data_IF_706126143601
#
_entry.id   IF_706126143601
#
_cell.length_a   1.000
_cell.length_b   1.000
_cell.length_c   1.000
_cell.angle_alpha   90.00
_cell.angle_beta   90.00
_cell.angle_gamma   90.00
#
_symmetry.space_group_name_H-M   'P 1'
#
loop_
_entity.id
_entity.type
_entity.pdbx_description
1 polymer ?
#
# COMPACT_ATOMS: atom_id res chain seq x y z
N UNK A 1 20.61 -1.70 30.15
CA UNK A 1 21.19 -3.38 29.36
C UNK A 1 22.51 -2.90 29.50
N UNK A 2 22.95 -4.19 29.68
CA UNK A 2 24.54 -4.23 29.42
C UNK A 2 24.96 -4.12 28.14
N UNK A 3 26.57 -3.69 28.11
CA UNK A 3 27.10 -2.93 26.63
C UNK A 3 26.91 -4.54 26.00
N UNK A 4 27.40 -5.57 26.71
CA UNK A 4 27.83 -7.01 26.03
C UNK A 4 26.48 -7.21 25.31
N UNK A 5 25.09 -7.35 25.83
CA UNK A 5 23.69 -7.39 25.66
C UNK A 5 23.25 -6.69 24.31
N UNK A 6 23.77 -5.47 24.34
CA UNK A 6 23.67 -4.69 23.63
C UNK A 6 24.03 -4.66 22.02
N UNK A 7 25.80 -5.25 22.03
CA UNK A 7 26.59 -5.65 21.05
C UNK A 7 26.18 -6.99 20.55
N UNK A 8 25.63 -8.30 21.37
CA UNK A 8 25.44 -9.65 20.54
C UNK A 8 23.47 -8.66 20.03
N UNK A 9 23.04 -8.31 20.82
CA UNK A 9 21.56 -7.83 19.64
C UNK A 9 21.57 -7.51 18.27
N UNK A 10 22.67 -6.43 18.50
CA UNK A 10 23.24 -5.76 17.03
C UNK A 10 23.80 -6.50 16.08
N UNK A 11 24.48 -7.52 16.44
CA UNK A 11 24.97 -8.14 15.80
C UNK A 11 23.97 -9.48 15.15
N UNK A 12 22.87 -9.88 15.87
CA UNK A 12 22.11 -10.61 15.53
C UNK A 12 21.05 -9.86 14.45
N UNK A 13 21.19 -8.66 14.68
CA UNK A 13 20.17 -7.99 13.59
C UNK A 13 21.08 -7.81 12.32
N UNK A 14 21.72 -7.74 12.65
CA UNK A 14 22.97 -7.38 11.10
C UNK A 14 23.28 -8.56 10.34
N UNK A 15 23.25 -9.67 10.93
CA UNK A 15 23.16 -10.80 10.18
C UNK A 15 21.57 -11.42 9.60
N UNK A 16 20.55 -10.85 10.10
CA UNK A 16 19.28 -11.48 9.72
C UNK A 16 18.86 -10.47 8.84
N UNK A 17 19.56 -9.36 8.75
CA UNK A 17 18.87 -8.13 7.37
C UNK A 17 20.09 -8.99 6.12
N UNK A 18 21.33 -9.45 6.65
CA UNK A 18 22.05 -9.62 5.73
C UNK A 18 21.15 -11.04 4.55
N UNK A 19 20.65 -11.72 5.75
CA UNK A 19 20.14 -13.28 5.39
C UNK A 19 19.17 -12.81 4.55
N UNK A 20 18.11 -12.12 4.96
CA UNK A 20 17.04 -11.68 4.58
C UNK A 20 17.06 -10.98 3.00
N UNK A 21 18.22 -10.36 3.03
CA UNK A 21 18.85 -9.23 1.44
C UNK A 21 19.00 -10.52 0.91
N UNK A 22 19.88 -11.69 0.84
CA UNK A 22 20.48 -12.53 0.01
C UNK A 22 18.94 -13.05 -0.29
N UNK A 23 17.67 -13.47 0.44
CA UNK A 23 16.54 -13.97 -0.01
C UNK A 23 15.77 -13.52 -0.81
N UNK A 24 15.33 -12.01 -0.07
CA UNK A 24 15.16 -11.28 -2.03
C UNK A 24 16.10 -11.04 -2.43
N UNK A 25 17.10 -11.07 -3.21
CA UNK A 25 18.25 -10.82 -4.20
C UNK A 25 17.84 -12.23 -5.10
N UNK A 26 17.93 -13.22 -4.30
CA UNK A 26 17.53 -14.57 -5.19
C UNK A 26 16.35 -15.22 -5.55
N UNK A 27 15.04 -14.58 -5.31
CA UNK A 27 13.71 -14.33 -5.92
C UNK A 27 13.73 -13.25 -6.08
N UNK A 28 14.46 -12.40 -6.61
CA UNK A 28 14.33 -10.98 -8.19
C UNK A 28 14.52 -11.66 -8.97
N UNK A 29 15.72 -12.44 -9.11
CA UNK A 29 16.41 -13.17 -10.36
C UNK A 29 15.37 -13.94 -11.34
N UNK A 30 14.12 -14.99 -10.33
CA UNK A 30 13.54 -15.51 -10.75
C UNK A 30 11.86 -15.34 -10.62
N UNK A 31 11.59 -14.22 -10.37
CA UNK A 31 10.18 -13.62 -10.24
C UNK A 31 10.32 -12.32 -10.41
N UNK A 32 9.91 -11.94 -11.55
CA UNK A 32 9.93 -10.58 -12.25
C UNK A 32 9.38 -9.58 -11.38
N UNK A 33 9.89 -8.78 -10.69
CA UNK A 33 9.11 -6.94 -9.96
C UNK A 33 7.89 -6.58 -10.88
N UNK A 34 7.11 -6.80 -9.88
CA UNK A 34 5.41 -6.07 -10.64
C UNK A 34 5.79 -4.51 -10.50
N UNK A 35 5.23 -4.20 -11.56
CA UNK A 35 5.43 -2.88 -12.43
C UNK A 35 4.71 -1.42 -11.09
N UNK A 36 5.04 -0.70 -10.72
CA UNK A 36 4.38 0.20 -9.49
C UNK A 36 3.05 0.30 -10.25
N UNK A 37 1.85 0.65 -9.29
CA UNK A 37 0.61 0.80 -9.65
C UNK A 37 0.75 2.38 -10.37
N UNK A 38 -0.54 2.68 -11.55
CA UNK A 38 -0.41 4.22 -12.19
C UNK A 38 -0.87 4.73 -11.57
N UNK A 39 -0.61 6.22 -11.97
CA UNK A 39 -0.99 7.18 -11.26
C UNK A 39 -2.69 7.18 -11.46
N UNK A 40 -3.13 7.72 -10.47
CA UNK A 40 -5.00 7.33 -10.61
C UNK A 40 -5.44 9.22 -10.92
N UNK A 41 -6.05 9.37 -11.94
CA UNK A 41 -7.32 10.91 -11.76
C UNK A 41 -8.36 10.98 -11.32
N UNK A 42 -8.35 12.07 -10.57
CA UNK A 42 -9.73 12.20 -9.90
C UNK A 42 -11.04 11.55 -10.65
N UNK A 43 -11.32 11.77 -11.81
CA UNK A 43 -12.40 11.10 -12.25
C UNK A 43 -12.33 9.59 -12.22
N UNK A 44 -11.33 8.54 -12.26
CA UNK A 44 -11.07 7.75 -11.69
C UNK A 44 -11.66 7.34 -10.75
N UNK A 45 -11.25 8.27 -9.81
CA UNK A 45 -11.69 7.70 -8.15
C UNK A 45 -13.13 7.98 -8.49
N UNK A 46 -13.68 8.81 -8.53
CA UNK A 46 -15.14 8.95 -8.23
C UNK A 46 -15.67 8.01 -8.93
N UNK A 47 -15.37 7.45 -10.35
CA UNK A 47 -15.83 6.12 -11.14
C UNK A 47 -16.13 5.78 -10.21
N UNK A 48 -14.37 5.08 -9.76
CA UNK A 48 -14.64 3.75 -8.66
C UNK A 48 -15.89 3.64 -7.59
N UNK A 49 -15.66 4.39 -7.51
CA UNK A 49 -16.20 4.78 -6.08
C UNK A 49 -18.03 4.40 -6.02
N UNK A 50 -18.14 5.30 -7.35
CA UNK A 50 -19.57 5.17 -7.71
C UNK A 50 -20.14 3.46 -8.14
N UNK A 51 -19.25 2.77 -9.13
CA UNK A 51 -19.35 1.73 -8.87
C UNK A 51 -19.19 0.89 -8.45
N UNK A 52 -18.70 0.69 -6.94
CA UNK A 52 -18.42 -0.24 -5.80
C UNK A 52 -20.24 0.77 -5.18
N UNK A 53 -21.09 1.45 -4.97
CA UNK A 53 -22.14 1.92 -4.38
C UNK A 53 -21.73 2.35 -3.16
N UNK A 54 -20.69 2.88 -2.63
CA UNK A 54 -20.07 3.85 -1.63
C UNK A 54 -19.59 4.93 -1.37
N UNK A 55 -20.02 5.60 -0.69
CA UNK A 55 -20.13 7.23 0.01
C UNK A 55 -18.76 7.18 0.44
N UNK A 56 -18.52 8.84 -0.18
CA UNK A 56 -17.09 8.96 0.08
C UNK A 56 -16.19 8.51 1.27
N UNK A 57 -17.01 8.37 3.15
CA UNK A 57 -16.70 8.09 4.22
C UNK A 57 -16.58 6.39 4.44
N UNK A 58 -17.44 5.85 3.53
CA UNK A 58 -16.68 4.46 3.42
C UNK A 58 -15.44 4.25 2.73
N UNK A 59 -15.58 4.95 1.35
CA UNK A 59 -14.50 4.45 0.70
C UNK A 59 -13.81 4.94 1.40
N UNK A 60 -13.10 5.88 2.20
CA UNK A 60 -11.94 6.65 2.81
C UNK A 60 -11.90 5.64 4.06
N UNK A 61 -12.45 5.22 4.38
CA UNK A 61 -12.22 4.25 5.64
C UNK A 61 -11.98 2.98 5.27
N UNK A 62 -12.71 2.07 3.65
CA UNK A 62 -11.89 1.11 3.46
C UNK A 62 -10.81 0.92 2.84
N UNK A 63 -10.03 2.45 2.43
CA UNK A 63 -8.98 2.82 2.11
C UNK A 63 -7.94 3.47 2.52
N UNK A 64 -8.57 3.08 4.20
CA UNK A 64 -7.26 3.84 5.85
C UNK A 64 -7.28 4.94 5.24
N UNK A 65 -7.83 5.84 4.71
CA UNK A 65 -7.52 7.16 4.58
C UNK A 65 -8.70 8.31 5.43
N UNK A 66 -8.42 9.43 6.05
CA UNK A 66 -9.22 10.27 6.03
C UNK A 66 -10.35 10.58 4.91
N UNK A 67 -11.45 11.01 5.48
CA UNK A 67 -12.33 11.34 4.63
C UNK A 67 -11.94 12.72 3.58
N UNK A 68 -11.13 13.99 4.19
CA UNK A 68 -10.75 14.79 3.39
C UNK A 68 -9.92 14.79 2.90
N UNK A 69 -8.88 13.54 2.79
CA UNK A 69 -7.58 13.02 1.89
C UNK A 69 -8.47 12.57 0.90
N UNK A 70 -9.94 11.64 0.97
CA UNK A 70 -10.40 11.02 -0.21
C UNK A 70 -11.42 11.66 -1.08
N UNK A 71 -11.97 12.99 0.09
CA UNK A 71 -12.64 14.40 -1.11
C UNK A 71 -11.23 14.95 -1.97
N UNK A 72 -10.26 15.26 -1.05
CA UNK A 72 -9.11 16.03 -1.96
C UNK A 72 -8.90 14.93 -3.30
N UNK A 73 -8.83 14.39 -3.13
CA UNK A 73 -8.56 12.95 -4.01
C UNK A 73 -9.34 13.55 -5.50
N UNK A 74 -10.54 13.14 -4.66
CA UNK A 74 -12.15 13.46 -6.10
C UNK A 74 -11.91 14.80 -6.88
N UNK A 75 -11.54 15.81 -5.87
CA UNK A 75 -11.43 17.52 -6.27
C UNK A 75 -10.31 17.46 -7.06
N UNK A 76 -9.28 16.71 -7.17
CA UNK A 76 -7.77 16.80 -8.15
C UNK A 76 -7.14 17.91 -7.12
N UNK A 77 -7.48 18.10 -5.98
CA UNK A 77 -6.07 18.89 -5.11
C UNK A 77 -5.08 18.45 -4.76
N UNK A 78 -5.42 16.92 -4.31
CA UNK A 78 -4.02 15.80 -3.75
C UNK A 78 -4.20 14.58 -4.83
N UNK A 79 -3.30 13.73 -4.89
CA UNK A 79 -3.24 12.42 -5.81
C UNK A 79 -2.71 11.75 -4.67
N UNK A 80 -3.49 10.75 -4.91
CA UNK A 80 -3.07 9.32 -3.92
C UNK A 80 -1.49 9.02 -4.36
N UNK A 81 -0.78 8.35 -3.70
CA UNK A 81 0.41 7.91 -3.60
C UNK A 81 0.32 6.62 -3.13
N UNK A 82 1.94 6.03 -2.62
CA UNK A 82 2.10 4.95 -1.89
C UNK A 82 1.62 4.10 -2.16
N UNK A 83 0.66 3.24 -0.46
CA UNK A 83 0.00 2.05 -0.23
C UNK A 83 -1.48 2.57 -0.73
N UNK A 84 -1.99 3.77 -1.14
CA UNK A 84 -3.24 3.93 -1.20
C UNK A 84 -3.35 4.00 -3.09
N UNK A 85 -2.28 3.90 -3.36
CA UNK A 85 -2.74 3.60 -5.15
C UNK A 85 -2.59 2.16 -5.26
N UNK A 86 -2.08 1.70 -4.25
CA UNK A 86 -2.40 0.22 -4.20
C UNK A 86 -3.70 -0.30 -3.92
N UNK A 87 -4.08 0.39 -3.35
CA UNK A 87 -5.60 -0.19 -2.39
C UNK A 87 -6.50 0.33 -3.61
N UNK A 88 -6.13 1.29 -4.15
CA UNK A 88 -7.19 1.60 -5.35
C UNK A 88 -7.28 0.68 -6.52
N UNK A 89 -6.15 -0.11 -6.58
CA UNK A 89 -6.04 -0.30 -7.75
C UNK A 89 -6.68 -2.17 -7.07
N UNK A 90 -6.48 -2.53 -5.68
CA UNK A 90 -6.81 -3.72 -5.92
C UNK A 90 -8.31 -3.58 -6.26
N UNK A 91 -8.87 -2.54 -5.65
CA UNK A 91 -10.67 -2.32 -5.26
C UNK A 91 -11.14 -1.93 -6.45
N UNK A 92 -10.39 -1.74 -7.78
CA UNK A 92 -10.76 -1.94 -9.31
C UNK A 92 -11.06 -3.23 -10.06
N UNK A 93 -9.47 -4.01 -8.95
CA UNK A 93 -9.49 -5.36 -9.83
C UNK A 93 -10.22 -6.20 -9.06
N UNK A 94 -10.15 -6.04 -7.39
CA UNK A 94 -10.47 -7.37 -6.76
C UNK A 94 -11.56 -6.65 -5.24
N UNK A 95 -12.35 -5.89 -6.00
CA UNK A 95 -13.17 -5.28 -4.73
C UNK A 95 -13.77 -6.09 -3.56
N UNK A 96 -13.94 -7.42 -3.37
CA UNK A 96 -14.13 -8.00 -2.76
C UNK A 96 -13.36 -8.61 -1.82
N UNK A 97 -11.83 -7.99 -1.73
CA UNK A 97 -10.99 -8.58 -1.18
C UNK A 97 -11.12 -6.97 -0.04
N UNK A 98 -11.55 -5.82 -0.59
CA UNK A 98 -11.64 -4.51 0.28
C UNK A 98 -13.11 -4.77 1.43
N UNK A 99 -14.21 -5.51 0.53
CA UNK A 99 -15.79 -5.44 0.98
C UNK A 99 -15.48 -6.57 1.97
N UNK A 100 -14.32 -7.53 2.79
CA UNK A 100 -14.08 -8.50 3.27
C UNK A 100 -15.53 -9.29 3.39
N UNK A 101 -15.84 -9.58 2.05
CA UNK A 101 -17.04 -11.12 2.04
C UNK A 101 -16.70 -12.17 2.28
#
# INVERSE_FOLDING_TARGET
MKHEDFEDLKQSLTETLEHARGKITLKTKNVPIPDPPRAVPAKEIVRLRKRLGLSQSVFARMLGVARDTEISWEQGRRTPSGAALRLLEIAERHPEQLVGT
#
